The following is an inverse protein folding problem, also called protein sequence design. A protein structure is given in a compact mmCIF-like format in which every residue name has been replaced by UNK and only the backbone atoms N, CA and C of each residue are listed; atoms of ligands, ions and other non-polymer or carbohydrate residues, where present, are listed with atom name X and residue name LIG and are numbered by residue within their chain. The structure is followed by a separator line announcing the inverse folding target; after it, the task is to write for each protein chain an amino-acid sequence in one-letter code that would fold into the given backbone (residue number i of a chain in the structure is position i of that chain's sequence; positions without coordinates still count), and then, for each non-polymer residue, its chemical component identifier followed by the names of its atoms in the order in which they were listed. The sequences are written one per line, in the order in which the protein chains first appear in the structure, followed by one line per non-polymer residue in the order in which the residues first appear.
data_IF_990582016444
#
_entry.id   IF_990582016444
#
_cell.length_a   1.000
_cell.length_b   1.000
_cell.length_c   1.000
_cell.angle_alpha   90.00
_cell.angle_beta   90.00
_cell.angle_gamma   90.00
#
_symmetry.space_group_name_H-M   'P 1'
#
loop_
_entity.id
_entity.type
_entity.pdbx_description
1 polymer ?
#
# COMPACT_ATOMS: atom_id res chain seq x y z
N UNK A 1 -30.09 -0.26 -16.54
CA UNK A 1 -29.74 0.16 -17.66
C UNK A 1 -27.70 -0.33 -17.16
N UNK A 2 -27.42 -0.92 -17.89
CA UNK A 2 -26.03 -1.30 -17.57
C UNK A 2 -25.56 -1.08 -16.20
N UNK A 3 -25.34 -1.97 -15.53
CA UNK A 3 -24.98 -2.03 -14.37
C UNK A 3 -23.05 -2.94 -15.16
N UNK A 4 -22.21 -2.36 -15.08
CA UNK A 4 -20.93 -2.64 -15.74
C UNK A 4 -20.50 -4.50 -15.38
N UNK A 5 -20.43 -5.35 -15.89
CA UNK A 5 -20.14 -6.55 -15.30
C UNK A 5 -18.82 -6.67 -14.73
N UNK A 6 -17.73 -5.51 -15.31
CA UNK A 6 -16.62 -4.66 -15.14
C UNK A 6 -16.40 -4.26 -13.55
N UNK A 7 -17.18 -3.78 -13.16
CA UNK A 7 -17.44 -3.28 -11.84
C UNK A 7 -17.64 -4.24 -10.41
N UNK A 8 -17.87 -5.73 -10.77
CA UNK A 8 -17.56 -6.91 -9.94
C UNK A 8 -17.00 -7.99 -10.61
N UNK A 9 -15.85 -7.61 -9.08
CA UNK A 9 -14.13 -8.62 -9.23
C UNK A 9 -14.91 -9.94 -8.30
N UNK A 10 -14.56 -11.01 -8.69
CA UNK A 10 -14.57 -12.16 -7.85
C UNK A 10 -12.97 -12.47 -7.81
N UNK A 11 -12.66 -13.42 -6.38
CA UNK A 11 -11.55 -14.08 -6.42
C UNK A 11 -11.12 -14.70 -7.77
N UNK A 12 -10.48 -14.82 -8.71
CA UNK A 12 -9.83 -15.65 -9.68
C UNK A 12 -9.48 -17.13 -9.59
N UNK A 13 -9.16 -17.06 -8.29
CA UNK A 13 -8.45 -18.86 -7.89
C UNK A 13 -9.77 -19.58 -6.77
N UNK A 14 -10.80 -19.31 -6.47
CA UNK A 14 -11.42 -19.71 -5.63
C UNK A 14 -11.95 -20.89 -5.76
N UNK A 15 -11.74 -21.91 -5.22
CA UNK A 15 -12.98 -23.21 -5.27
C UNK A 15 -13.74 -23.23 -4.44
N UNK A 16 -15.04 -23.20 -5.18
CA UNK A 16 -16.18 -23.20 -4.41
C UNK A 16 -16.85 -24.85 -4.01
N UNK A 17 -17.07 -25.29 -3.00
CA UNK A 17 -17.42 -26.55 -2.47
C UNK A 17 -18.90 -26.79 -2.15
N UNK A 18 -19.86 -27.81 -2.57
CA UNK A 18 -21.04 -27.70 -2.16
C UNK A 18 -21.22 -27.68 -1.34
N UNK A 19 -20.56 -28.03 0.18
CA UNK A 19 -20.92 -28.09 2.00
C UNK A 19 -21.17 -26.17 1.78
N UNK A 20 -19.98 -25.90 0.99
CA UNK A 20 -19.79 -23.69 1.82
C UNK A 20 -19.83 -23.21 0.21
N UNK A 21 -21.37 -23.43 -0.69
CA UNK A 21 -20.84 -22.55 -2.10
C UNK A 21 -21.49 -21.07 -1.74
N UNK A 22 -20.14 -20.11 -1.41
CA UNK A 22 -19.84 -18.71 -1.32
C UNK A 22 -18.63 -18.50 -2.11
N UNK A 23 -18.92 -17.00 -2.80
CA UNK A 23 -17.92 -16.84 -3.21
C UNK A 23 -17.95 -15.68 -2.80
N UNK A 24 -16.50 -15.06 -2.63
CA UNK A 24 -16.59 -13.27 -2.47
C UNK A 24 -16.04 -12.64 -3.51
N UNK A 25 -16.98 -12.01 -3.43
CA UNK A 25 -17.21 -10.60 -4.66
C UNK A 25 -16.77 -9.67 -4.00
N UNK A 26 -15.79 -8.37 -4.98
CA UNK A 26 -15.84 -6.87 -4.39
C UNK A 26 -16.41 -5.73 -5.55
N UNK A 27 -17.60 -5.18 -4.82
CA UNK A 27 -18.72 -4.62 -5.37
C UNK A 27 -17.54 -2.94 -5.11
N UNK A 28 -16.78 -2.56 -6.84
CA UNK A 28 -16.52 -1.15 -6.78
C UNK A 28 -17.59 -0.62 -7.35
N UNK A 29 -18.98 -0.80 -7.71
CA UNK A 29 -20.06 0.25 -8.21
C UNK A 29 -20.71 1.16 -7.35
N UNK A 30 -21.17 2.21 -7.59
CA UNK A 30 -22.16 3.21 -6.68
C UNK A 30 -23.29 2.82 -5.77
N UNK A 31 -23.66 1.55 -6.06
CA UNK A 31 -24.77 0.68 -5.92
C UNK A 31 -24.68 -0.55 -4.82
N UNK A 32 -24.49 -0.68 -3.67
CA UNK A 32 -24.63 -1.87 -2.61
C UNK A 32 -25.66 -2.77 -3.46
N UNK A 33 -24.86 -3.91 -3.55
CA UNK A 33 -25.64 -5.47 -4.81
C UNK A 33 -26.60 -5.68 -3.22
N UNK A 34 -26.73 -5.70 -1.84
CA UNK A 34 -27.63 -5.64 -0.64
C UNK A 34 -29.06 -5.54 -1.60
N UNK A 35 -29.45 -4.26 -2.29
CA UNK A 35 -30.39 -3.47 -2.43
C UNK A 35 -30.92 -4.11 -3.53
N UNK A 36 -30.24 -4.39 -4.64
CA UNK A 36 -30.45 -4.85 -5.78
C UNK A 36 -31.23 -6.43 -5.56
N UNK A 37 -30.73 -7.42 -4.37
CA UNK A 37 -31.15 -8.57 -4.12
C UNK A 37 -32.86 -8.61 -4.27
N UNK A 38 -32.94 -7.46 -2.75
CA UNK A 38 -34.22 -7.25 -2.44
C UNK A 38 -35.26 -7.08 -3.48
N UNK A 39 -35.20 -6.52 -4.57
CA UNK A 39 -36.53 -6.17 -5.41
C UNK A 39 -36.39 -7.14 -7.06
N UNK A 40 -35.41 -7.71 -7.08
CA UNK A 40 -35.34 -8.62 -8.75
C UNK A 40 -34.70 -10.19 -8.06
N UNK A 41 -35.90 -11.24 -8.14
CA UNK A 41 -35.27 -12.50 -8.03
C UNK A 41 -34.04 -12.53 -8.84
N UNK A 42 -33.05 -13.50 -7.98
CA UNK A 42 -31.74 -13.88 -8.46
C UNK A 42 -30.96 -12.94 -9.19
N UNK A 43 -30.34 -12.05 -8.96
CA UNK A 43 -28.92 -11.10 -9.28
C UNK A 43 -27.96 -11.86 -9.87
N UNK A 44 -28.07 -12.32 -11.27
CA UNK A 44 -27.05 -13.05 -11.56
C UNK A 44 -25.64 -12.25 -11.55
N UNK A 45 -24.46 -12.39 -10.96
CA UNK A 45 -23.30 -11.77 -10.39
C UNK A 45 -22.58 -12.22 -11.78
N UNK A 46 -22.36 -13.16 -12.43
CA UNK A 46 -21.71 -14.10 -13.19
C UNK A 46 -22.24 -15.07 -13.76
N UNK A 47 -21.14 -16.08 -14.78
CA UNK A 47 -21.38 -17.48 -15.63
C UNK A 47 -20.23 -17.61 -14.34
N UNK A 48 -20.29 -19.29 -14.20
CA UNK A 48 -19.21 -20.05 -14.09
C UNK A 48 -18.95 -21.33 -15.14
N UNK A 49 -17.62 -21.48 -14.94
CA UNK A 49 -17.40 -22.02 -16.19
C UNK A 49 -17.82 -23.74 -15.78
N UNK A 50 -17.86 -24.75 -16.55
CA UNK A 50 -17.00 -26.38 -15.89
C UNK A 50 -15.67 -26.39 -15.79
N UNK A 51 -15.10 -26.89 -14.70
CA UNK A 51 -13.69 -27.00 -14.71
C UNK A 51 -13.51 -28.04 -15.84
N UNK A 52 -14.25 -28.96 -15.84
CA UNK A 52 -13.69 -30.25 -16.41
C UNK A 52 -13.96 -29.84 -18.35
N UNK A 53 -14.86 -28.39 -18.58
CA UNK A 53 -13.86 -28.45 -19.96
C UNK A 53 -13.33 -27.38 -20.41
N UNK A 54 -13.51 -26.49 -18.87
CA UNK A 54 -12.70 -24.78 -19.27
C UNK A 54 -11.08 -24.60 -19.13
N UNK A 55 -10.87 -25.43 -17.73
CA UNK A 55 -9.21 -26.10 -17.46
C UNK A 55 -8.36 -27.03 -18.51
N UNK A 56 -7.52 -26.35 -18.92
CA UNK A 56 -6.25 -27.34 -19.07
C UNK A 56 -6.15 -28.64 -19.12
N UNK A 57 -6.10 -29.47 -20.02
CA UNK A 57 -5.77 -30.99 -19.97
C UNK A 57 -5.00 -31.53 -19.84
N UNK A 58 -4.37 -32.49 -18.89
CA UNK A 58 -3.12 -33.08 -19.41
C UNK A 58 -2.62 -33.22 -20.65
N UNK A 59 -3.34 -33.53 -21.64
CA UNK A 59 -2.87 -33.84 -22.84
C UNK A 59 -2.65 -32.68 -23.83
N UNK A 60 -3.27 -31.77 -23.21
CA UNK A 60 -2.96 -30.44 -24.00
C UNK A 60 -1.45 -29.29 -23.53
N UNK A 61 -0.94 -29.65 -22.67
CA UNK A 61 0.43 -29.91 -22.23
C UNK A 61 1.72 -30.42 -23.00
N UNK A 62 2.60 -29.80 -22.72
CA UNK A 62 3.81 -30.16 -23.78
C UNK A 62 4.49 -30.68 -22.13
N UNK A 63 6.13 -31.29 -22.23
CA UNK A 63 6.39 -31.92 -21.24
C UNK A 63 6.81 -31.50 -20.43
N UNK A 64 7.59 -30.11 -20.60
CA UNK A 64 8.34 -29.29 -19.86
C UNK A 64 6.91 -28.73 -19.08
N UNK A 65 5.74 -28.29 -19.73
CA UNK A 65 4.81 -27.45 -18.76
C UNK A 65 4.01 -28.38 -17.85
N UNK A 66 3.84 -29.85 -18.38
CA UNK A 66 3.35 -30.28 -17.31
C UNK A 66 4.42 -30.72 -16.08
N UNK A 67 5.40 -30.68 -16.10
CA UNK A 67 6.37 -31.11 -15.11
C UNK A 67 6.29 -29.84 -14.10
N UNK A 68 6.22 -28.62 -14.86
CA UNK A 68 6.17 -27.09 -14.37
C UNK A 68 4.45 -27.06 -13.55
N UNK A 69 3.54 -27.50 -14.05
CA UNK A 69 2.28 -27.64 -13.34
C UNK A 69 2.30 -28.60 -12.16
N UNK A 70 2.87 -29.65 -12.54
CA UNK A 70 2.96 -30.76 -11.02
C UNK A 70 3.81 -30.01 -10.48
N UNK A 71 4.78 -29.12 -10.26
CA UNK A 71 5.77 -29.06 -9.21
C UNK A 71 4.90 -27.63 -8.74
N UNK A 72 3.99 -26.73 -9.31
CA UNK A 72 3.45 -25.75 -8.51
C UNK A 72 2.21 -26.26 -8.16
N UNK A 73 1.29 -27.13 -8.48
CA UNK A 73 0.37 -27.51 -7.74
C UNK A 73 0.85 -28.43 -6.68
N UNK A 74 2.28 -29.08 -6.60
CA UNK A 74 2.62 -29.79 -5.16
C UNK A 74 2.65 -28.87 -3.98
N UNK A 75 3.74 -27.50 -4.89
CA UNK A 75 3.99 -26.60 -3.90
C UNK A 75 2.50 -25.73 -3.16
N UNK A 76 1.63 -26.11 -4.37
CA UNK A 76 -0.14 -25.28 -3.38
C UNK A 76 -0.56 -26.19 -2.53
N UNK A 77 -0.20 -27.65 -2.80
CA UNK A 77 -0.81 -28.08 -2.02
C UNK A 77 0.26 -28.40 -0.35
N UNK A 78 1.55 -28.50 -0.63
CA UNK A 78 2.41 -28.01 0.25
C UNK A 78 1.93 -26.98 1.58
N UNK A 79 1.78 -25.78 0.77
CA UNK A 79 1.25 -24.81 1.57
C UNK A 79 -0.11 -24.81 2.06
N UNK A 80 -1.24 -25.49 1.31
CA UNK A 80 -2.52 -25.58 2.31
C UNK A 80 -2.26 -26.93 3.28
N UNK A 81 -1.41 -27.84 2.90
CA UNK A 81 -0.98 -28.82 4.63
C UNK A 81 -0.31 -28.02 5.33
N UNK A 82 0.75 -26.93 5.44
CA UNK A 82 1.10 -26.48 6.78
C UNK A 82 0.64 -25.46 6.73
N UNK A 83 -0.50 -24.93 6.13
CA UNK A 83 -1.86 -24.21 7.32
C UNK A 83 -2.40 -24.99 8.05
N UNK A 84 -2.06 -24.97 8.75
CA UNK A 84 -2.86 -25.70 10.24
C UNK A 84 -4.28 -25.47 10.15
N UNK A 85 -5.31 -26.26 9.88
CA UNK A 85 -6.59 -26.22 9.67
C UNK A 85 -7.10 -25.84 10.73
N UNK A 86 -6.59 -24.76 11.65
CA UNK A 86 -7.16 -24.17 12.83
C UNK A 86 -7.95 -23.23 13.12
N UNK A 87 -8.01 -22.44 11.72
CA UNK A 87 -8.74 -21.09 11.85
C UNK A 87 -9.72 -21.26 10.36
N UNK A 88 -10.82 -21.32 10.46
CA UNK A 88 -11.81 -20.86 9.93
C UNK A 88 -11.63 -18.59 9.26
N UNK A 89 -11.31 -19.65 8.09
CA UNK A 89 -10.70 -18.72 7.44
C UNK A 89 -11.74 -17.39 7.72
N UNK A 90 -11.81 -16.30 8.58
CA UNK A 90 -12.41 -15.65 8.40
C UNK A 90 -11.82 -14.03 7.80
N UNK A 91 -12.56 -13.59 6.56
CA UNK A 91 -12.25 -12.50 6.20
C UNK A 91 -11.72 -11.89 7.37
N UNK A 92 -10.96 -10.72 7.29
CA UNK A 92 -11.11 -9.40 8.74
C UNK A 92 -11.51 -8.77 7.57
N UNK A 93 -13.19 -8.04 8.08
CA UNK A 93 -13.71 -7.63 7.85
C UNK A 93 -13.86 -6.51 8.45
N UNK A 94 -12.27 -5.58 7.74
CA UNK A 94 -12.31 -3.97 8.89
C UNK A 94 -13.10 -3.10 8.50
N UNK A 95 -14.03 -3.24 9.59
CA UNK A 95 -14.91 -2.03 9.98
C UNK A 95 -14.17 -0.93 10.87
N UNK A 96 -13.71 0.09 10.01
CA UNK A 96 -13.86 1.43 10.26
C UNK A 96 -15.45 2.22 11.09
N UNK A 97 -14.99 2.04 12.23
CA UNK A 97 -16.00 2.66 13.25
C UNK A 97 -15.29 4.41 12.45
N UNK A 98 -16.37 4.91 11.79
CA UNK A 98 -15.80 6.41 11.87
C UNK A 98 -16.42 7.38 13.03
N UNK A 99 -15.54 7.45 13.87
CA UNK A 99 -14.98 8.47 15.04
C UNK A 99 -15.76 9.86 14.29
N UNK A 100 -16.47 10.50 15.21
CA UNK A 100 -17.34 12.18 15.09
C UNK A 100 -16.45 13.18 14.36
N UNK A 101 -15.05 13.16 14.58
CA UNK A 101 -14.24 13.28 13.68
C UNK A 101 -14.32 13.73 11.90
N UNK A 102 -14.34 12.78 11.53
CA UNK A 102 -14.67 11.83 10.08
C UNK A 102 -16.05 12.39 9.44
N UNK A 103 -16.92 12.94 10.37
CA UNK A 103 -18.34 12.94 9.78
C UNK A 103 -18.31 14.51 9.44
N UNK A 104 -17.07 15.49 10.06
CA UNK A 104 -17.60 16.88 9.51
C UNK A 104 -16.46 17.17 8.12
N UNK A 105 -15.74 16.22 7.98
CA UNK A 105 -14.72 16.51 6.53
C UNK A 105 -15.80 15.57 5.15
N UNK A 106 -16.70 14.74 5.73
CA UNK A 106 -17.26 14.50 4.74
C UNK A 106 -18.78 15.08 4.14
N UNK A 107 -19.22 16.53 5.08
CA UNK A 107 -20.68 17.05 4.57
C UNK A 107 -19.89 18.33 4.11
N UNK A 108 -18.95 18.86 4.05
CA UNK A 108 -18.61 20.09 3.53
C UNK A 108 -18.42 19.78 2.34
N UNK A 109 -19.01 21.01 1.00
CA UNK A 109 -18.35 21.56 0.12
C UNK A 109 -16.93 21.84 0.21
N UNK A 110 -16.14 21.20 0.49
CA UNK A 110 -14.35 21.47 -0.03
C UNK A 110 -14.35 22.21 -1.06
N UNK A 111 -14.20 23.40 -1.85
CA UNK A 111 -13.47 23.48 -3.64
C UNK A 111 -12.41 22.31 -2.72
N UNK A 112 -12.18 21.67 -4.52
CA UNK A 112 -10.69 20.68 -4.26
C UNK A 112 -9.73 21.65 -3.72
N UNK A 113 -8.97 21.10 -2.76
CA UNK A 113 -8.10 21.70 -2.43
C UNK A 113 -7.11 20.80 -3.50
N UNK A 114 -6.49 21.55 -3.88
CA UNK A 114 -5.21 20.54 -4.85
C UNK A 114 -3.99 20.44 -3.73
N UNK A 115 -4.28 19.21 -2.96
CA UNK A 115 -3.47 18.87 -2.07
C UNK A 115 -2.49 17.23 -3.18
N UNK A 116 -1.79 18.02 -3.58
CA UNK A 116 -0.44 16.99 -4.25
C UNK A 116 -0.60 15.53 -3.43
N UNK A 117 0.09 14.94 -3.56
CA UNK A 117 -0.13 13.39 -2.79
C UNK A 117 0.82 13.61 -2.16
N UNK A 118 0.53 13.34 -0.71
CA UNK A 118 1.44 13.83 0.86
C UNK A 118 3.18 12.41 0.75
N UNK A 119 3.12 12.04 -0.90
CA UNK A 119 4.31 11.34 -0.78
C UNK A 119 4.53 11.89 -2.11
N UNK A 120 4.98 12.72 -2.45
CA UNK A 120 6.27 13.67 -3.40
C UNK A 120 7.09 13.43 -2.66
N UNK A 121 7.95 12.74 -2.66
CA UNK A 121 9.28 12.45 -2.43
C UNK A 121 10.10 14.00 -2.88
N UNK A 122 10.58 14.67 -2.42
CA UNK A 122 11.55 16.05 -2.42
C UNK A 122 12.75 15.41 -2.81
N UNK A 123 13.22 14.96 -4.12
CA UNK A 123 14.46 14.43 -4.40
C UNK A 123 15.22 15.39 -3.62
N UNK A 124 15.85 14.95 -2.66
CA UNK A 124 17.15 15.42 -1.92
C UNK A 124 18.12 15.82 -3.05
N UNK A 125 18.24 17.01 -3.72
CA UNK A 125 19.49 17.33 -4.67
C UNK A 125 20.74 17.53 -3.47
N UNK A 126 21.67 16.28 -3.42
CA UNK A 126 23.28 16.28 -3.61
C UNK A 126 23.52 17.84 -3.72
N UNK A 127 22.96 18.41 -3.06
CA UNK A 127 24.10 19.71 -3.48
C UNK A 127 25.93 19.90 -2.70
N UNK A 128 26.52 19.88 -3.73
CA UNK A 128 28.42 19.67 -3.01
C UNK A 128 28.43 21.16 -2.39
N UNK A 129 29.62 21.04 -1.38
CA UNK A 129 30.00 22.32 -0.81
C UNK A 129 30.75 23.19 -1.16
N UNK A 130 31.15 23.42 -2.46
CA UNK A 130 31.32 24.07 -3.36
C UNK A 130 29.76 25.34 -3.67
N UNK A 131 28.59 24.76 -3.86
CA UNK A 131 27.65 25.37 -4.22
C UNK A 131 26.84 25.75 -3.02
N UNK A 132 27.55 25.83 -1.55
CA UNK A 132 26.71 26.50 -0.54
C UNK A 132 26.10 27.69 -0.67
N UNK A 133 27.08 28.45 -1.20
CA UNK A 133 26.76 29.91 -1.28
C UNK A 133 25.77 30.51 -2.38
N UNK A 134 25.76 29.96 -3.59
CA UNK A 134 24.57 30.20 -4.43
C UNK A 134 23.44 29.36 -4.12
N UNK A 135 23.27 28.08 -3.65
CA UNK A 135 21.77 27.62 -2.99
C UNK A 135 21.56 28.34 -1.93
N UNK A 136 21.94 28.96 -0.89
CA UNK A 136 21.63 30.36 -0.26
C UNK A 136 21.34 31.73 -0.60
N UNK A 137 20.09 31.68 -0.58
CA UNK A 137 19.33 32.96 -0.81
C UNK A 137 19.64 34.22 0.41
N UNK A 138 20.25 35.12 -0.01
CA UNK A 138 20.82 36.37 0.96
C UNK A 138 19.84 37.16 0.75
N UNK A 139 19.35 38.38 1.16
CA UNK A 139 18.29 39.21 1.01
C UNK A 139 19.03 40.53 0.50
N UNK A 140 18.57 40.79 -0.70
CA UNK A 140 19.22 41.88 -1.68
C UNK A 140 19.15 43.31 -0.71
N UNK A 141 18.55 43.76 -0.06
CA UNK A 141 18.65 44.89 0.64
C UNK A 141 19.62 44.88 1.19
N UNK A 142 20.86 43.95 1.61
CA UNK A 142 22.30 43.85 2.34
C UNK A 142 23.34 44.90 1.77
N UNK A 143 23.84 45.79 2.63
CA UNK A 143 25.16 46.22 2.24
C UNK A 143 25.92 45.22 1.80
N UNK A 144 26.93 45.57 0.48
CA UNK A 144 28.49 44.37 0.28
C UNK A 144 29.08 43.79 1.51
N UNK A 145 29.03 44.77 2.59
CA UNK A 145 29.86 44.20 3.66
C UNK A 145 29.17 43.41 5.02
N UNK A 146 27.65 43.45 5.28
CA UNK A 146 27.17 42.88 5.88
C UNK A 146 26.78 41.21 4.70
N UNK A 147 26.59 41.35 3.95
CA UNK A 147 26.43 40.22 2.64
C UNK A 147 27.85 39.40 2.83
N UNK A 148 29.04 40.45 3.11
CA UNK A 148 30.60 39.44 2.83
C UNK A 148 30.61 38.81 4.55
N UNK A 149 30.21 39.58 5.63
CA UNK A 149 29.79 39.02 6.83
C UNK A 149 29.42 37.93 7.10
N UNK A 150 28.10 38.14 6.64
CA UNK A 150 27.30 36.71 6.51
C UNK A 150 27.28 35.12 5.93
N UNK A 151 28.24 35.36 4.55
CA UNK A 151 28.65 34.59 3.77
C UNK A 151 30.08 33.79 4.67
N UNK A 152 30.88 34.68 5.31
CA UNK A 152 31.82 34.29 6.11
C UNK A 152 31.45 33.52 7.14
N UNK A 153 30.40 33.87 8.30
CA UNK A 153 29.50 33.01 8.89
C UNK A 153 28.79 31.73 8.56
N UNK A 154 28.08 31.81 7.28
CA UNK A 154 27.96 30.96 6.28
C UNK A 154 28.99 29.00 6.14
N UNK A 155 29.99 29.99 5.97
CA UNK A 155 31.56 28.82 5.75
C UNK A 155 31.92 28.23 6.73
N UNK A 156 31.79 29.12 7.63
CA UNK A 156 32.63 28.67 9.03
C UNK A 156 31.49 27.57 9.79
N UNK A 157 30.19 27.71 9.50
CA UNK A 157 29.45 26.88 10.21
C UNK A 157 28.56 25.73 8.95
N UNK A 158 29.27 25.54 7.67
CA UNK A 158 28.96 24.60 6.45
C UNK A 158 28.77 23.55 6.98
N UNK A 159 29.22 22.77 8.24
CA UNK A 159 28.53 21.38 8.54
C UNK A 159 27.41 21.10 9.24
N UNK A 160 27.09 23.00 9.59
CA UNK A 160 25.72 22.32 10.21
C UNK A 160 24.68 22.27 8.49
N UNK A 161 25.09 22.17 7.74
CA UNK A 161 24.01 21.97 6.56
C UNK A 161 24.52 20.60 5.98
N UNK A 162 23.90 20.05 5.54
CA UNK A 162 23.69 18.79 5.06
C UNK A 162 24.01 18.75 3.33
N UNK A 163 25.46 19.15 3.58
CA UNK A 163 26.29 18.75 2.54
C UNK A 163 26.82 17.82 1.81
N UNK A 164 27.09 17.53 0.25
CA UNK A 164 27.91 16.17 0.15
C UNK A 164 27.62 14.76 0.62
N UNK A 165 26.52 14.48 0.46
CA UNK A 165 25.44 13.47 1.24
C UNK A 165 25.98 12.94 2.57
N UNK A 166 26.33 13.97 3.57
CA UNK A 166 26.38 14.24 5.13
C UNK A 166 25.27 14.07 5.38
N UNK A 167 25.11 12.73 6.07
CA UNK A 167 23.72 12.74 7.57
C UNK A 167 24.35 13.16 8.63
N UNK A 168 23.55 13.94 9.50
CA UNK A 168 24.30 14.67 11.14
C UNK A 168 24.13 13.27 11.85
N UNK A 169 25.36 13.14 12.52
CA UNK A 169 25.37 11.93 13.45
C UNK A 169 25.69 12.94 15.15
N UNK A 170 24.82 12.23 15.90
CA UNK A 170 25.03 12.98 17.39
C UNK A 170 25.57 11.36 17.96
N UNK A 171 26.65 11.68 19.18
CA UNK A 171 27.09 10.23 19.58
C UNK A 171 26.75 10.58 21.00
N UNK A 172 25.32 10.23 21.18
CA UNK A 172 24.28 9.76 21.96
C UNK A 172 23.82 8.46 21.62
N UNK A 173 24.09 7.83 22.68
CA UNK A 173 23.48 6.15 23.41
C UNK A 173 21.99 6.97 23.97
N UNK A 174 20.94 6.40 23.12
CA UNK A 174 19.74 6.07 23.89
C UNK A 174 19.30 4.94 24.30
N UNK A 175 18.66 5.02 25.91
CA UNK A 175 18.18 3.69 26.44
C UNK A 175 16.94 3.80 26.75
N UNK A 176 15.81 3.04 25.62
CA UNK A 176 14.56 3.41 26.03
C UNK A 176 13.85 2.61 27.14
N UNK A 177 13.69 3.31 28.02
CA UNK A 177 13.12 2.19 29.71
C UNK A 177 11.65 1.92 29.24
N UNK A 178 11.82 0.59 29.63
CA UNK A 178 9.88 -0.13 29.12
C UNK A 178 9.08 -0.21 30.64
N UNK A 179 7.73 -0.52 30.66
CA UNK A 179 7.03 -0.22 31.39
C UNK A 179 7.64 -2.15 31.92
N UNK A 180 7.26 -2.00 33.54
CA UNK A 180 7.57 -3.49 33.98
C UNK A 180 6.57 -4.18 33.02
N UNK A 181 6.81 -5.73 33.20
CA UNK A 181 6.09 -6.73 32.45
C UNK A 181 5.92 -6.27 30.55
N UNK A 182 6.38 -5.17 30.56
CA UNK A 182 6.35 -5.22 28.83
C UNK A 182 6.25 -6.20 28.21
N UNK A 183 5.94 -7.21 27.26
CA UNK A 183 6.62 -7.98 26.15
C UNK A 183 6.53 -7.50 24.61
N UNK A 184 7.39 -8.17 24.24
CA UNK A 184 7.89 -7.92 22.63
C UNK A 184 6.55 -7.86 22.25
N UNK A 185 6.39 -7.18 20.71
CA UNK A 185 5.05 -6.83 19.57
C UNK A 185 5.46 -7.32 18.60
N UNK A 186 5.22 -8.06 18.09
CA UNK A 186 5.51 -8.61 16.96
C UNK A 186 4.19 -8.50 15.86
N UNK A 187 4.16 -7.46 14.51
CA UNK A 187 2.85 -7.51 14.04
C UNK A 187 3.57 -8.06 12.58
N UNK A 188 2.51 -8.29 12.01
CA UNK A 188 3.05 -8.70 10.01
C UNK A 188 2.95 -7.13 10.11
N UNK A 189 3.61 -7.00 8.74
CA UNK A 189 3.52 -5.83 8.26
C UNK A 189 2.42 -5.60 7.58
N UNK A 190 1.98 -4.40 7.32
CA UNK A 190 0.61 -3.63 6.73
C UNK A 190 0.68 -4.23 4.81
N UNK A 191 -0.17 -4.72 4.67
CA UNK A 191 -0.03 -4.51 3.33
C UNK A 191 0.21 -3.38 1.97
N UNK A 192 1.23 -3.47 1.62
CA UNK A 192 1.76 -2.65 0.87
C UNK A 192 1.68 -2.55 -0.48
N UNK A 193 0.73 -1.50 -1.20
CA UNK A 193 0.64 -1.37 -2.40
C UNK A 193 1.82 -1.52 -3.24
N UNK A 194 1.99 -2.52 -4.57
CA UNK A 194 2.94 -2.82 -5.37
C UNK A 194 3.91 -1.26 -5.93
N UNK A 195 3.28 -0.12 -5.87
CA UNK A 195 3.75 0.71 -6.23
C UNK A 195 4.90 1.96 -4.96
N UNK A 196 4.37 1.56 -3.80
CA UNK A 196 4.39 1.50 -2.63
C UNK A 196 5.81 1.24 -1.79
N UNK A 197 6.04 -0.21 -2.30
CA UNK A 197 6.73 -1.19 -2.37
C UNK A 197 8.65 -0.43 -3.18
N UNK A 198 8.33 0.14 -4.43
CA UNK A 198 9.50 0.65 -5.12
C UNK A 198 10.19 1.84 -4.74
N UNK A 199 9.14 2.62 -3.64
CA UNK A 199 9.92 3.96 -3.13
C UNK A 199 10.23 4.10 -1.30
N UNK A 200 9.63 2.51 -0.73
CA UNK A 200 10.28 2.15 0.67
C UNK A 200 11.02 1.30 0.71
#
# INVERSE_FOLDING_TARGET
HNSNQDDIYGAADTLIYREKPVLHVSNWGKVPLLRMARYEALLLLGKSHDPRSWLDKSHQLSSQDRTWAEAHASLIRYLICTQTFDRSVATVRSESLISSKAQRNATEKDDPLEGGPKTAEVCIDDIPSSKLLSEIHLSPDLTPEQRRKLEEVVIQNANAFGLDEKLGNHDAKVEIQLKPGSQPVSLPPFPVLPANREIM
#
